data_IF_373375114323
#
_entry.id   IF_373375114323
#
_cell.length_a   1.000
_cell.length_b   1.000
_cell.length_c   1.000
_cell.angle_alpha   90.00
_cell.angle_beta   90.00
_cell.angle_gamma   90.00
#
_symmetry.space_group_name_H-M   'P 1'
#
loop_
_entity.id
_entity.type
_entity.pdbx_description
1 polymer ?
#
# COMPACT_ATOMS: atom_id res chain seq x y z
N UNK A 1 -4.59 -3.97 7.35
CA UNK A 1 -5.90 -3.88 8.38
C UNK A 1 -6.19 -4.71 8.40
N UNK A 2 -6.75 -5.66 9.51
CA UNK A 2 -7.64 -6.51 9.33
C UNK A 2 -8.15 -6.17 10.95
N UNK A 3 -9.56 -5.89 10.76
CA UNK A 3 -10.39 -5.51 11.57
C UNK A 3 -10.34 -7.20 12.83
N UNK A 4 -10.63 -6.77 14.10
CA UNK A 4 -10.46 -8.29 14.73
C UNK A 4 -12.16 -7.82 14.91
N UNK A 5 -12.54 -9.35 14.88
CA UNK A 5 -14.10 -9.88 14.98
C UNK A 5 -14.46 -9.58 16.59
N UNK A 6 -15.13 -8.46 16.61
CA UNK A 6 -15.36 -8.01 18.08
C UNK A 6 -17.25 -8.37 17.85
N UNK A 7 -17.80 -8.40 18.39
CA UNK A 7 -19.10 -9.45 18.59
C UNK A 7 -20.10 -8.56 18.00
N UNK A 8 -20.32 -7.97 16.84
CA UNK A 8 -21.26 -7.24 16.19
C UNK A 8 -21.79 -8.23 15.44
N UNK A 9 -22.83 -8.60 15.16
CA UNK A 9 -24.01 -9.72 14.25
C UNK A 9 -23.77 -9.21 12.78
N UNK A 10 -23.03 -8.08 12.61
CA UNK A 10 -23.21 -8.15 10.98
C UNK A 10 -22.02 -8.04 10.35
N UNK A 11 -21.92 -8.96 9.54
CA UNK A 11 -20.83 -9.25 8.43
C UNK A 11 -19.78 -8.46 8.30
N UNK A 12 -19.07 -7.67 9.04
CA UNK A 12 -17.88 -6.68 8.75
C UNK A 12 -16.78 -7.45 8.20
N UNK A 13 -16.81 -7.48 6.62
CA UNK A 13 -16.25 -7.78 5.74
C UNK A 13 -14.52 -7.46 6.24
N UNK A 14 -13.77 -8.94 6.42
CA UNK A 14 -12.16 -8.95 6.42
C UNK A 14 -11.61 -8.24 5.01
N UNK A 15 -11.73 -6.99 5.49
CA UNK A 15 -10.44 -6.07 4.41
C UNK A 15 -9.49 -5.66 4.97
N UNK A 16 -8.22 -6.20 4.33
CA UNK A 16 -6.57 -5.91 4.38
C UNK A 16 -6.99 -4.24 3.06
N UNK A 17 -6.17 -3.59 3.98
CA UNK A 17 -6.22 -1.97 3.65
C UNK A 17 -4.61 -1.33 3.77
N UNK A 18 -4.43 -0.53 2.93
CA UNK A 18 -2.96 -0.41 2.90
C UNK A 18 -3.18 1.42 2.80
N UNK A 19 -2.31 1.95 3.54
CA UNK A 19 -2.41 3.49 3.76
C UNK A 19 -1.13 4.11 2.61
N UNK A 20 -2.04 4.78 1.45
CA UNK A 20 -1.33 4.95 -0.01
C UNK A 20 -0.63 6.57 0.85
N UNK A 21 -1.05 7.11 0.99
CA UNK A 21 -0.69 8.75 1.52
C UNK A 21 -1.35 9.59 3.15
N UNK A 22 -0.53 9.93 3.77
CA UNK A 22 -1.10 11.34 4.73
C UNK A 22 -1.02 12.59 3.94
N UNK A 23 -1.94 13.71 4.57
CA UNK A 23 -2.45 14.13 3.87
C UNK A 23 -2.45 15.56 5.65
N UNK A 24 -1.53 16.43 5.99
CA UNK A 24 -1.87 17.19 6.73
C UNK A 24 -2.21 18.39 6.27
N UNK A 25 -3.42 19.01 6.79
CA UNK A 25 -4.31 20.28 6.95
C UNK A 25 -3.93 21.19 7.74
N UNK A 26 -2.37 21.29 8.11
CA UNK A 26 -2.49 22.58 8.97
C UNK A 26 -2.25 23.92 8.24
N UNK A 27 -2.86 24.90 8.67
CA UNK A 27 -3.35 26.42 9.17
C UNK A 27 -3.48 26.60 7.66
N UNK A 28 -2.79 26.24 6.21
CA UNK A 28 -2.50 27.20 4.91
C UNK A 28 -1.94 26.15 4.39
N UNK A 29 -1.16 25.43 4.28
CA UNK A 29 -0.63 24.57 3.75
C UNK A 29 -0.67 22.96 3.82
N UNK A 30 -1.22 22.96 2.72
CA UNK A 30 -1.52 21.20 2.69
C UNK A 30 -0.34 20.63 2.24
N UNK A 31 0.26 19.47 3.00
CA UNK A 31 0.96 18.89 3.08
C UNK A 31 0.90 17.21 2.93
N UNK A 32 1.48 17.05 1.60
CA UNK A 32 1.32 15.03 1.60
C UNK A 32 2.25 14.77 1.39
N UNK A 33 2.41 13.46 2.58
CA UNK A 33 3.17 12.30 2.34
C UNK A 33 2.81 11.04 1.75
N UNK A 34 3.36 10.73 1.06
CA UNK A 34 3.47 9.37 0.48
C UNK A 34 3.78 8.38 0.90
N UNK A 35 3.00 7.11 1.48
CA UNK A 35 3.36 5.90 1.74
C UNK A 35 4.29 5.35 0.30
N UNK A 36 5.51 4.82 0.90
CA UNK A 36 6.88 4.28 -0.58
C UNK A 36 6.07 2.98 -0.69
N UNK A 37 5.27 2.70 -1.37
CA UNK A 37 4.36 1.39 -1.72
C UNK A 37 4.92 1.52 -3.24
N UNK A 38 4.48 0.23 -4.06
CA UNK A 38 4.32 0.57 -5.63
C UNK A 38 3.07 0.83 -6.43
N UNK A 39 3.59 1.43 -7.61
CA UNK A 39 2.50 2.16 -8.15
C UNK A 39 1.16 1.39 -8.26
N UNK A 40 1.26 0.04 -8.46
CA UNK A 40 0.17 -1.18 -8.76
C UNK A 40 -1.33 -0.85 -7.37
N UNK A 41 -0.16 -0.41 -6.40
CA UNK A 41 -1.20 -0.61 -5.02
C UNK A 41 -1.84 1.05 -4.77
N UNK A 42 -1.38 2.16 -5.68
CA UNK A 42 -2.03 3.49 -5.51
C UNK A 42 -2.99 3.90 -6.59
N UNK A 43 -3.17 2.64 -7.80
CA UNK A 43 -4.27 2.59 -8.55
C UNK A 43 -5.70 2.05 -8.12
N UNK A 44 -5.56 1.06 -6.91
CA UNK A 44 -6.38 0.56 -5.91
C UNK A 44 -7.55 1.54 -5.46
N UNK A 45 -8.41 0.82 -5.30
CA UNK A 45 -9.78 1.75 -4.81
C UNK A 45 -9.42 2.38 -3.68
N UNK A 46 -9.52 3.37 -3.21
CA UNK A 46 -9.38 3.93 -2.18
C UNK A 46 -10.34 4.59 -1.47
N UNK A 47 -9.77 5.13 -0.12
CA UNK A 47 -11.33 5.71 0.71
C UNK A 47 -10.55 6.23 1.32
N UNK A 48 -11.13 7.64 2.47
CA UNK A 48 -10.26 8.30 3.05
C UNK A 48 -11.05 8.04 5.03
N UNK A 49 -9.58 8.05 5.56
CA UNK A 49 -9.78 7.86 7.24
C UNK A 49 -8.87 9.30 7.54
N UNK A 50 -8.72 9.10 9.09
CA UNK A 50 -8.24 10.48 9.48
C UNK A 50 -7.39 9.56 10.46
N UNK A 51 -6.16 10.51 11.14
CA UNK A 51 -5.21 10.11 12.06
C UNK A 51 -4.93 11.32 12.63
N UNK A 52 -4.70 10.96 13.89
CA UNK A 52 -3.95 11.72 14.61
C UNK A 52 -3.13 11.33 15.18
N UNK A 53 -1.83 12.41 15.54
CA UNK A 53 -0.82 12.17 15.98
C UNK A 53 -0.69 12.39 17.79
N UNK A 54 -0.34 11.56 18.53
CA UNK A 54 -0.53 12.30 20.43
C UNK A 54 0.01 12.50 20.64
N UNK A 55 0.43 13.33 21.37
CA UNK A 55 1.48 13.64 22.34
C UNK A 55 2.33 13.07 23.51
N UNK A 56 1.23 12.06 23.86
CA UNK A 56 1.34 10.67 25.09
C UNK A 56 0.81 9.62 24.45
N UNK A 57 1.38 8.66 24.76
CA UNK A 57 1.56 6.64 24.39
C UNK A 57 0.16 6.33 25.09
N UNK A 58 -0.77 6.34 24.35
CA UNK A 58 -2.31 5.81 24.68
C UNK A 58 -2.55 4.61 25.60
N UNK A 59 -1.55 4.03 26.30
CA UNK A 59 -1.18 3.39 27.34
C UNK A 59 -1.43 3.16 28.66
N UNK A 60 -2.17 2.46 29.52
CA UNK A 60 -2.24 2.13 31.01
C UNK A 60 -1.23 0.96 31.18
N UNK A 61 -0.21 0.99 32.50
CA UNK A 61 0.72 -0.27 32.74
C UNK A 61 0.94 -1.19 31.31
N UNK A 62 1.60 -0.30 30.10
CA UNK A 62 1.91 -0.74 29.09
C UNK A 62 0.88 -1.90 28.46
N UNK A 63 -0.52 -1.79 28.68
CA UNK A 63 -1.42 -2.14 28.01
C UNK A 63 -2.40 -1.00 27.54
N UNK A 64 -2.43 -1.03 26.20
CA UNK A 64 -3.60 -0.52 25.64
C UNK A 64 -4.76 -1.11 25.90
N UNK A 65 -5.67 -0.37 27.12
CA UNK A 65 -7.24 -0.59 27.60
C UNK A 65 -8.33 0.43 26.95
N UNK A 66 -8.36 0.89 26.66
CA UNK A 66 -9.31 1.70 25.42
C UNK A 66 -10.13 1.11 24.98
N UNK A 67 -11.31 1.07 25.98
CA UNK A 67 -12.60 0.56 25.60
C UNK A 67 -13.60 0.82 24.80
N UNK A 68 -13.68 2.21 24.89
CA UNK A 68 -14.81 3.14 24.18
C UNK A 68 -14.14 4.37 23.96
N UNK A 69 -14.84 5.36 23.10
CA UNK A 69 -14.32 6.39 22.81
C UNK A 69 -14.29 7.59 23.85
N UNK A 70 -14.79 7.61 24.74
CA UNK A 70 -15.07 8.62 25.95
C UNK A 70 -12.81 8.49 26.31
N UNK A 71 -12.86 7.21 26.35
CA UNK A 71 -11.71 6.69 26.74
C UNK A 71 -9.97 7.66 26.39
N UNK A 72 -10.67 7.50 24.96
CA UNK A 72 -9.44 8.20 24.04
C UNK A 72 -9.42 9.17 23.62
N UNK A 73 -10.58 9.89 23.72
CA UNK A 73 -10.71 11.33 23.38
C UNK A 73 -10.31 12.09 24.35
N UNK A 74 -9.74 11.93 25.36
CA UNK A 74 -9.10 12.86 26.56
C UNK A 74 -7.85 12.84 25.52
N UNK A 75 -7.33 12.21 24.86
CA UNK A 75 -6.10 12.07 24.49
C UNK A 75 -5.51 12.93 23.32
N UNK A 76 -6.48 13.16 22.60
CA UNK A 76 -7.00 14.17 21.57
C UNK A 76 -6.85 15.65 21.79
N UNK A 77 -6.63 16.72 21.33
CA UNK A 77 -6.37 17.91 21.24
C UNK A 77 -7.31 18.77 20.80
N UNK A 78 -7.84 19.71 21.46
CA UNK A 78 -9.14 20.36 20.98
C UNK A 78 -9.60 20.74 18.93
N UNK A 79 -8.02 20.92 18.29
CA UNK A 79 -7.89 21.09 16.66
C UNK A 79 -8.32 19.24 16.30
N UNK A 80 -7.86 18.56 16.97
CA UNK A 80 -8.02 17.30 16.72
C UNK A 80 -9.52 16.35 16.35
N UNK A 81 -10.15 16.98 17.77
CA UNK A 81 -11.69 16.92 18.22
C UNK A 81 -12.46 17.89 17.15
N UNK A 82 -12.42 18.43 16.43
CA UNK A 82 -12.97 19.31 15.65
C UNK A 82 -12.95 18.71 14.14
N UNK A 83 -11.43 18.60 13.81
CA UNK A 83 -11.46 17.74 12.45
C UNK A 83 -12.15 16.56 12.29
N UNK A 84 -12.13 15.61 13.14
CA UNK A 84 -12.46 14.66 13.37
C UNK A 84 -14.61 14.75 13.13
N UNK A 85 -14.73 15.61 14.02
CA UNK A 85 -16.58 16.27 14.14
C UNK A 85 -16.40 16.88 12.45
N UNK A 86 -15.66 17.61 11.74
CA UNK A 86 -16.07 18.05 10.34
C UNK A 86 -16.23 16.97 9.50
N UNK A 87 -14.91 16.08 9.76
CA UNK A 87 -15.21 14.51 8.83
C UNK A 87 -16.01 13.67 9.04
N UNK A 88 -16.64 13.31 10.05
CA UNK A 88 -17.72 13.04 9.91
C UNK A 88 -19.07 13.48 9.45
N UNK A 89 -19.18 14.66 9.49
CA UNK A 89 -20.41 15.85 9.03
C UNK A 89 -20.02 15.48 7.39
N UNK A 90 -18.95 15.64 6.92
CA UNK A 90 -19.07 15.64 5.40
C UNK A 90 -19.04 14.51 4.53
N UNK A 91 -18.55 13.31 5.57
CA UNK A 91 -18.97 11.89 4.85
C UNK A 91 -19.46 11.15 5.38
N UNK A 92 -21.18 11.66 5.96
CA UNK A 92 -21.22 10.57 6.61
C UNK A 92 -22.58 10.32 5.59
N UNK A 93 -22.95 10.89 5.04
CA UNK A 93 -23.66 9.82 3.39
C UNK A 93 -23.21 9.23 2.38
N UNK A 94 -21.35 9.51 2.60
CA UNK A 94 -20.88 8.45 1.89
C UNK A 94 -20.02 7.45 1.94
N UNK A 95 -20.08 7.10 3.38
CA UNK A 95 -19.53 6.01 4.38
C UNK A 95 -20.09 5.56 5.46
N UNK A 96 -20.24 4.20 5.41
CA UNK A 96 -20.84 3.96 6.82
C UNK A 96 -20.13 3.56 7.82
N UNK A 97 -18.37 3.87 7.78
CA UNK A 97 -17.50 3.85 8.69
C UNK A 97 -16.27 4.48 8.05
N UNK A 98 -15.15 4.64 9.04
CA UNK A 98 -14.30 5.25 8.71
C UNK A 98 -12.78 4.59 10.13
N UNK A 99 -11.77 4.18 9.11
CA UNK A 99 -10.39 4.07 10.18
C UNK A 99 -9.79 5.67 10.90
N UNK A 100 -9.48 5.52 11.95
CA UNK A 100 -9.27 6.72 13.12
C UNK A 100 -7.65 5.81 13.33
N UNK A 101 -6.79 6.39 12.78
CA UNK A 101 -5.15 6.13 13.23
C UNK A 101 -4.82 7.08 14.31
N UNK A 102 -4.10 6.20 14.99
CA UNK A 102 -3.65 7.57 16.33
C UNK A 102 -1.89 6.60 16.14
N UNK A 103 -1.02 7.57 15.83
CA UNK A 103 0.11 7.61 15.80
C UNK A 103 0.50 8.22 17.32
N UNK A 104 1.77 7.61 17.90
CA UNK A 104 2.71 8.36 18.70
C UNK A 104 4.37 7.59 18.72
N UNK A 105 4.88 8.71 19.07
CA UNK A 105 6.54 8.22 18.98
C UNK A 105 6.66 7.11 20.23
N UNK A 106 7.83 6.53 19.76
CA UNK A 106 8.31 5.66 20.28
C UNK A 106 9.42 5.53 21.04
N UNK A 107 10.28 5.43 21.81
CA UNK A 107 11.47 5.62 22.06
C UNK A 107 12.78 5.41 21.10
N UNK A 108 12.69 4.61 20.15
CA UNK A 108 13.57 4.08 19.29
C UNK A 108 13.25 5.04 18.09
N UNK A 109 12.56 5.92 18.05
CA UNK A 109 12.38 7.10 17.30
C UNK A 109 11.22 6.85 15.94
N UNK A 110 10.75 5.88 16.11
CA UNK A 110 9.78 5.95 15.27
C UNK A 110 8.51 6.58 15.58
N UNK A 111 7.45 6.08 14.84
CA UNK A 111 5.81 6.68 15.35
C UNK A 111 4.99 5.38 14.93
N UNK A 112 4.92 4.83 16.03
CA UNK A 112 3.62 3.49 16.33
C UNK A 112 2.83 4.21 15.90
N UNK A 113 1.70 3.12 15.06
CA UNK A 113 0.11 3.46 14.96
C UNK A 113 -0.42 2.64 15.63
N UNK A 114 -1.88 2.88 15.90
CA UNK A 114 -3.17 2.14 16.27
C UNK A 114 -4.22 2.61 15.78
N UNK A 115 -4.79 1.50 15.09
CA UNK A 115 -6.41 2.26 14.29
C UNK A 115 -7.52 1.40 14.81
N UNK A 116 -8.85 2.20 14.88
CA UNK A 116 -9.81 1.72 15.12
C UNK A 116 -10.64 2.41 14.17
N UNK A 117 -11.77 1.32 14.06
CA UNK A 117 -12.94 1.67 12.79
C UNK A 117 -14.00 2.11 13.71
N UNK A 118 -14.57 3.43 13.27
CA UNK A 118 -15.85 3.93 13.89
C UNK A 118 -16.57 4.07 12.92
N UNK A 119 -18.26 3.54 13.22
CA UNK A 119 -18.68 3.54 12.76
C UNK A 119 -19.96 4.40 12.95
N UNK A 120 -20.43 5.33 11.23
CA UNK A 120 -20.59 7.03 11.53
C UNK A 120 -22.35 6.87 12.33
N UNK A 121 -22.78 5.93 12.22
CA UNK A 121 -23.97 5.58 12.70
C UNK A 121 -23.83 5.32 14.74
N UNK A 122 -22.96 4.97 15.16
CA UNK A 122 -22.44 5.31 16.37
C UNK A 122 -21.82 6.76 16.86
N UNK A 123 -21.52 7.95 15.72
CA UNK A 123 -21.44 9.32 16.01
C UNK A 123 -22.56 10.09 15.65
N UNK A 124 -23.32 9.94 16.81
CA UNK A 124 -24.42 11.05 16.50
C UNK A 124 -24.17 12.39 16.47
N UNK A 125 -25.12 13.47 15.84
CA UNK A 125 -24.19 14.81 15.64
C UNK A 125 -25.19 15.68 16.77
N UNK A 126 -24.91 15.76 17.75
CA UNK A 126 -25.97 16.79 18.37
C UNK A 126 -25.43 18.00 18.69
N UNK A 127 -26.58 19.22 18.73
CA UNK A 127 -26.39 20.61 19.15
C UNK A 127 -25.92 20.96 20.26
N UNK A 128 -24.62 21.49 20.52
CA UNK A 128 -23.90 21.64 21.74
C UNK A 128 -24.54 23.76 22.09
N UNK A 129 -24.60 23.89 22.90
CA UNK A 129 -24.96 25.36 23.49
C UNK A 129 -23.71 25.95 23.98
N UNK A 130 -22.67 26.28 22.89
CA UNK A 130 -21.85 27.37 23.42
C UNK A 130 -21.71 28.68 23.95
N UNK A 131 -21.67 28.74 25.50
CA UNK A 131 -21.98 30.80 25.81
C UNK A 131 -23.85 30.77 25.58
N UNK A 132 -23.82 32.12 25.74
CA UNK A 132 -25.29 33.10 26.08
C UNK A 132 -25.74 33.27 24.69
N UNK A 133 -25.09 33.05 23.96
CA UNK A 133 -25.63 33.71 22.83
C UNK A 133 -26.70 32.13 21.46
N UNK A 134 -27.22 32.75 20.72
CA UNK A 134 -27.95 32.07 19.63
C UNK A 134 -27.16 30.99 18.76
N UNK A 135 -25.81 31.11 18.81
CA UNK A 135 -24.87 30.26 18.42
C UNK A 135 -24.92 28.50 18.71
N UNK A 136 -25.95 27.72 18.23
CA UNK A 136 -25.28 26.19 18.62
C UNK A 136 -24.45 25.91 17.50
N UNK A 137 -23.17 25.36 18.08
CA UNK A 137 -22.38 24.23 17.58
C UNK A 137 -22.93 22.99 17.83
N UNK A 138 -22.69 22.53 16.41
CA UNK A 138 -22.84 21.19 16.07
C UNK A 138 -21.53 20.05 16.60
N UNK A 139 -21.60 19.14 17.41
CA UNK A 139 -20.52 18.36 17.88
C UNK A 139 -20.96 16.84 17.56
N UNK A 140 -20.04 16.14 16.95
CA UNK A 140 -20.21 14.69 17.09
C UNK A 140 -20.25 14.14 18.61
N UNK A 141 -21.29 13.75 19.05
CA UNK A 141 -21.75 12.55 20.30
C UNK A 141 -20.25 11.33 19.69
N UNK A 142 -19.52 10.99 20.97
CA UNK A 142 -18.88 10.03 20.89
C UNK A 142 -19.14 8.90 22.11
N UNK A 143 -20.02 9.36 22.77
CA UNK A 143 -20.08 8.86 24.35
C UNK A 143 -20.48 7.13 24.26
N UNK A 144 -21.19 7.19 23.28
CA UNK A 144 -21.70 5.62 23.46
C UNK A 144 -21.14 4.64 22.45
N UNK A 145 -20.04 5.11 21.57
CA UNK A 145 -19.81 4.05 20.44
C UNK A 145 -18.26 3.30 21.50
N UNK A 146 -18.44 1.74 21.20
CA UNK A 146 -17.64 1.03 21.34
C UNK A 146 -16.70 1.26 20.52
N UNK A 147 -15.10 0.87 20.77
CA UNK A 147 -14.05 1.03 19.63
C UNK A 147 -14.13 -0.06 19.07
N UNK A 148 -14.23 -0.64 17.79
CA UNK A 148 -13.63 -1.56 16.80
C UNK A 148 -12.18 -1.17 16.82
N UNK A 149 -11.42 -1.87 17.57
CA UNK A 149 -9.70 -2.29 17.18
C UNK A 149 -9.61 -2.98 16.10
N UNK A 150 -8.37 -2.34 15.08
CA UNK A 150 -7.98 -3.07 14.02
C UNK A 150 -6.34 -3.39 14.23
N UNK A 151 -5.74 -4.23 13.72
CA UNK A 151 -4.51 -5.03 13.56
C UNK A 151 -4.12 -3.90 12.89
N UNK A 152 -2.49 -3.36 13.00
CA UNK A 152 -2.05 -2.36 12.28
C UNK A 152 -0.50 -2.98 12.33
N UNK A 153 -0.04 -3.28 11.16
CA UNK A 153 1.10 -3.99 10.50
C UNK A 153 2.41 -2.95 10.28
N UNK A 154 3.54 -2.55 10.39
CA UNK A 154 4.45 -1.66 9.83
C UNK A 154 5.16 -2.57 8.01
N UNK A 155 4.64 -2.49 7.14
CA UNK A 155 4.49 -2.72 5.81
C UNK A 155 6.32 -1.76 5.17
N UNK A 156 6.81 -0.89 5.92
CA UNK A 156 7.69 -0.67 5.63
C UNK A 156 9.06 -1.26 4.96
N UNK A 157 9.76 -1.10 4.09
CA UNK A 157 10.45 -1.88 2.86
C UNK A 157 11.89 -2.53 4.07
N UNK A 158 11.76 -1.73 5.35
CA UNK A 158 12.81 -2.31 6.34
C UNK A 158 11.89 -3.54 6.92
N UNK A 159 11.53 -2.91 7.39
CA UNK A 159 10.29 -4.34 8.67
C UNK A 159 10.08 -5.34 7.30
N UNK A 160 9.28 -5.46 6.50
CA UNK A 160 8.89 -6.31 5.35
C UNK A 160 10.12 -7.08 5.31
N UNK A 161 11.30 -6.57 4.55
CA UNK A 161 12.23 -7.13 4.10
C UNK A 161 13.28 -7.93 5.25
N UNK A 162 13.06 -7.33 6.74
CA UNK A 162 14.26 -7.17 7.59
C UNK A 162 15.08 -8.34 8.04
N UNK A 163 14.55 -9.83 7.60
CA UNK A 163 15.22 -10.81 8.11
C UNK A 163 15.79 -11.60 6.67
N UNK A 164 15.75 -10.86 5.01
CA UNK A 164 16.26 -11.86 4.01
C UNK A 164 16.41 -10.34 2.87
N UNK A 165 16.30 -9.19 3.32
CA UNK A 165 16.51 -8.30 2.05
C UNK A 165 18.51 -8.47 1.64
N UNK A 166 18.39 -8.03 0.33
CA UNK A 166 19.20 -8.15 -0.44
C UNK A 166 20.15 -6.44 -0.06
N UNK A 167 21.14 -6.48 0.13
CA UNK A 167 22.00 -4.97 -0.25
C UNK A 167 21.49 -4.03 -0.16
N UNK A 168 20.96 -2.82 0.04
CA UNK A 168 20.32 -1.13 -0.61
C UNK A 168 20.56 -1.06 -1.77
N UNK A 169 21.82 -1.12 -2.09
CA UNK A 169 22.54 -1.18 -3.56
C UNK A 169 22.28 -1.99 -4.55
N UNK A 170 21.70 -3.28 -4.44
CA UNK A 170 21.53 -3.91 -5.25
C UNK A 170 19.80 -3.83 -5.19
N UNK A 171 19.35 -3.94 -4.23
CA UNK A 171 18.21 -3.69 -4.03
C UNK A 171 17.29 -2.60 -5.02
N UNK A 172 17.84 -1.18 -5.38
CA UNK A 172 17.70 -0.08 -5.93
C UNK A 172 18.20 -0.25 -7.63
N UNK A 173 18.72 -1.59 -7.76
CA UNK A 173 19.06 -1.62 -9.04
C UNK A 173 18.36 -2.16 -10.26
N UNK A 174 17.96 -1.13 -11.07
CA UNK A 174 16.91 -1.60 -12.29
C UNK A 174 17.67 -2.84 -13.07
N UNK A 175 16.60 -3.69 -12.91
CA UNK A 175 16.91 -5.62 -13.01
C UNK A 175 16.34 -5.43 -14.78
N UNK A 176 16.56 -6.31 -15.13
CA UNK A 176 15.98 -6.89 -16.80
C UNK A 176 16.32 -8.45 -16.50
N UNK A 177 15.27 -9.07 -16.85
CA UNK A 177 15.31 -10.88 -16.69
C UNK A 177 14.58 -11.16 -18.53
N UNK A 178 15.25 -11.55 -19.36
CA UNK A 178 14.91 -12.13 -20.46
C UNK A 178 14.81 -13.49 -20.51
N UNK A 179 13.19 -13.78 -21.03
CA UNK A 179 12.92 -14.99 -20.59
C UNK A 179 12.22 -15.50 -19.51
N UNK A 180 11.17 -15.27 -18.91
CA UNK A 180 10.21 -15.75 -18.20
C UNK A 180 9.23 -17.20 -17.71
N UNK A 181 10.41 -18.07 -18.37
CA UNK A 181 10.05 -19.47 -18.41
C UNK A 181 10.74 -19.92 -17.31
N UNK A 182 10.42 -21.32 -16.66
CA UNK A 182 10.99 -21.63 -15.71
C UNK A 182 12.04 -21.58 -14.70
N UNK A 183 12.99 -20.99 -15.35
CA UNK A 183 14.32 -20.33 -14.76
C UNK A 183 13.61 -18.90 -14.37
N UNK A 184 13.45 -18.02 -15.45
CA UNK A 184 13.70 -16.54 -14.81
C UNK A 184 12.45 -16.34 -14.38
N UNK A 185 10.98 -17.32 -14.17
CA UNK A 185 9.92 -16.93 -13.50
C UNK A 185 10.38 -17.08 -11.92
N UNK A 186 10.67 -18.48 -11.90
CA UNK A 186 11.65 -18.63 -10.13
C UNK A 186 12.79 -17.46 -9.89
N UNK A 187 13.53 -17.22 -10.38
CA UNK A 187 14.44 -15.80 -10.37
C UNK A 187 13.48 -14.64 -10.14
N UNK A 188 12.86 -14.27 -10.95
CA UNK A 188 11.73 -12.46 -10.75
C UNK A 188 11.25 -13.08 -9.39
N UNK A 189 10.61 -14.73 -9.16
CA UNK A 189 9.73 -13.95 -7.54
C UNK A 189 10.80 -14.28 -6.77
N UNK A 190 12.22 -15.47 -6.81
CA UNK A 190 13.10 -14.90 -5.79
C UNK A 190 13.58 -13.46 -5.48
N UNK A 191 14.18 -12.95 -6.50
CA UNK A 191 14.76 -11.40 -6.71
C UNK A 191 13.46 -10.65 -5.78
N UNK A 192 11.99 -10.69 -5.93
CA UNK A 192 11.11 -9.80 -5.04
C UNK A 192 10.87 -10.36 -3.53
N UNK A 193 11.12 -11.39 -3.49
CA UNK A 193 11.37 -11.99 -2.19
C UNK A 193 12.19 -11.31 -1.43
N UNK A 194 13.83 -11.39 -2.00
CA UNK A 194 14.59 -10.54 -1.30
C UNK A 194 14.45 -9.27 -1.31
N UNK A 195 13.51 -8.32 -1.72
CA UNK A 195 13.67 -7.12 -1.41
C UNK A 195 13.87 -6.28 -3.21
N UNK A 196 13.89 -6.84 -4.42
CA UNK A 196 14.32 -5.90 -5.61
C UNK A 196 13.32 -5.03 -5.65
N UNK A 197 13.65 -4.04 -6.29
CA UNK A 197 12.36 -2.79 -6.45
C UNK A 197 12.11 -2.08 -7.70
N UNK A 198 12.90 -2.57 -8.84
CA UNK A 198 12.82 -2.16 -10.13
C UNK A 198 12.95 -3.69 -11.14
N UNK A 199 12.00 -4.19 -11.64
CA UNK A 199 12.15 -5.52 -12.34
C UNK A 199 11.29 -4.84 -13.28
N UNK A 200 12.28 -5.28 -14.49
CA UNK A 200 11.72 -5.43 -16.12
C UNK A 200 11.29 -6.92 -16.61
N UNK A 201 10.58 -7.34 -17.55
CA UNK A 201 10.19 -8.66 -17.30
C UNK A 201 10.02 -8.72 -19.02
N UNK A 202 10.97 -9.52 -19.77
CA UNK A 202 10.77 -10.18 -21.23
C UNK A 202 10.12 -11.01 -21.35
N UNK A 203 9.22 -11.51 -21.86
CA UNK A 203 8.67 -13.03 -23.21
C UNK A 203 8.48 -12.54 -23.94
N UNK A 204 8.24 -13.17 -24.92
CA UNK A 204 7.15 -13.14 -26.23
C UNK A 204 6.28 -13.95 -26.01
N UNK A 205 6.16 -14.90 -25.57
CA UNK A 205 5.62 -16.39 -25.29
C UNK A 205 4.36 -15.73 -24.64
N UNK A 206 2.92 -16.89 -24.90
CA UNK A 206 2.11 -16.82 -23.97
C UNK A 206 2.24 -18.37 -23.03
N UNK A 207 1.82 -18.00 -21.63
CA UNK A 207 1.50 -19.25 -20.32
C UNK A 207 0.52 -20.42 -21.27
N UNK A 208 1.47 -21.42 -21.27
CA UNK A 208 0.79 -23.01 -21.59
C UNK A 208 0.85 -23.53 -20.43
N UNK A 209 -0.26 -24.55 -20.37
CA UNK A 209 -0.71 -25.95 -19.26
C UNK A 209 0.35 -26.32 -18.81
N UNK A 210 1.37 -26.93 -19.96
CA UNK A 210 2.93 -27.17 -19.51
C UNK A 210 3.92 -26.78 -19.08
N UNK A 211 3.50 -25.82 -19.02
CA UNK A 211 4.70 -24.73 -18.28
C UNK A 211 4.64 -24.43 -16.84
N UNK A 212 3.37 -24.95 -16.41
CA UNK A 212 2.97 -24.25 -14.70
C UNK A 212 3.53 -25.26 -14.08
N UNK A 213 4.03 -26.28 -14.22
CA UNK A 213 4.16 -27.32 -13.12
C UNK A 213 6.33 -27.46 -13.36
N UNK A 214 6.71 -26.35 -13.68
CA UNK A 214 8.39 -25.89 -13.84
C UNK A 214 8.33 -24.27 -13.65
N UNK A 215 7.62 -23.69 -13.43
CA UNK A 215 7.53 -22.29 -13.52
C UNK A 215 6.32 -21.44 -12.76
N UNK A 216 6.88 -20.62 -11.73
CA UNK A 216 6.45 -19.61 -10.39
C UNK A 216 5.49 -19.48 -10.86
N UNK A 217 4.24 -19.16 -12.00
CA UNK A 217 2.53 -18.87 -12.05
C UNK A 217 1.96 -19.63 -11.99
N UNK A 218 0.56 -19.22 -11.51
CA UNK A 218 -0.43 -20.51 -11.32
C UNK A 218 -1.16 -20.65 -12.83
N UNK A 219 -2.07 -22.02 -12.04
CA UNK A 219 -3.17 -22.15 -13.49
C UNK A 219 -4.23 -21.30 -13.75
N UNK A 220 -4.56 -20.98 -12.22
CA UNK A 220 -5.69 -20.67 -12.40
C UNK A 220 -5.93 -19.16 -13.47
N UNK A 221 -5.25 -18.47 -13.71
CA UNK A 221 -4.92 -16.98 -14.20
C UNK A 221 -5.69 -17.22 -16.10
N UNK A 222 -5.27 -19.02 -16.64
CA UNK A 222 -5.31 -19.37 -17.62
C UNK A 222 -4.59 -18.92 -18.61
N UNK A 223 -4.63 -19.09 -19.92
CA UNK A 223 -3.81 -18.56 -21.10
C UNK A 223 -3.88 -16.85 -21.15
N UNK A 224 -2.48 -16.45 -20.80
CA UNK A 224 -2.02 -14.87 -20.53
C UNK A 224 -0.72 -15.25 -21.03
N UNK A 225 -0.01 -13.46 -21.22
CA UNK A 225 1.06 -13.54 -21.53
C UNK A 225 2.01 -13.98 -20.38
N UNK A 226 2.86 -14.53 -20.22
CA UNK A 226 4.01 -14.74 -18.86
C UNK A 226 4.40 -13.81 -18.42
N UNK A 227 4.64 -12.82 -19.35
CA UNK A 227 5.24 -11.38 -18.50
C UNK A 227 3.94 -10.72 -17.40
N UNK A 228 3.08 -11.30 -18.10
CA UNK A 228 2.11 -10.33 -17.23
C UNK A 228 1.57 -11.11 -16.12
N UNK A 229 1.45 -12.65 -16.39
CA UNK A 229 1.12 -13.09 -15.33
C UNK A 229 1.65 -13.33 -14.50
N UNK A 230 3.46 -13.37 -13.87
CA UNK A 230 4.62 -13.25 -13.22
C UNK A 230 4.79 -11.83 -12.85
N UNK A 231 4.03 -10.89 -13.27
CA UNK A 231 4.39 -9.02 -13.10
C UNK A 231 2.89 -8.81 -11.70
N UNK A 232 1.47 -9.85 -12.13
CA UNK A 232 0.70 -10.15 -10.78
C UNK A 232 1.17 -10.26 -10.07
N UNK A 233 1.48 -12.10 -9.90
CA UNK A 233 2.67 -12.83 -8.87
C UNK A 233 3.73 -11.94 -7.91
N UNK A 234 4.30 -11.12 -8.36
CA UNK A 234 5.55 -10.14 -8.11
C UNK A 234 4.90 -8.97 -7.61
N UNK A 235 3.77 -8.12 -7.90
CA UNK A 235 3.08 -7.15 -6.99
C UNK A 235 1.94 -8.25 -6.26
N UNK A 236 1.84 -8.98 -5.91
CA UNK A 236 1.04 -9.71 -4.71
C UNK A 236 2.09 -9.91 -4.16
N UNK A 237 2.98 -10.28 -4.22
CA UNK A 237 4.16 -10.70 -3.31
C UNK A 237 4.80 -9.79 -2.16
N UNK A 238 5.05 -8.79 -3.00
CA UNK A 238 5.96 -7.41 -2.29
C UNK A 238 4.97 -5.97 -2.79
N UNK A 239 4.86 -5.22 -1.60
CA UNK A 239 4.02 -4.20 -2.11
C UNK A 239 5.33 -2.85 -2.78
N UNK A 240 6.64 -3.53 -2.44
CA UNK A 240 7.71 -2.75 -3.06
C UNK A 240 8.60 -2.54 -3.93
N UNK A 241 7.67 -3.70 -4.98
CA UNK A 241 8.07 -4.28 -6.63
C UNK A 241 7.41 -3.43 -7.59
N UNK A 242 8.73 -2.22 -8.56
CA UNK A 242 7.44 -1.94 -9.52
C UNK A 242 8.08 -3.01 -10.60
N UNK A 243 7.17 -3.57 -11.21
CA UNK A 243 7.09 -4.55 -12.16
C UNK A 243 7.09 -4.25 -13.16
N UNK A 244 7.95 -4.27 -14.73
CA UNK A 244 7.08 -3.92 -15.96
C UNK A 244 7.07 -5.14 -16.59
N UNK A 245 6.11 -4.94 -17.29
CA UNK A 245 6.13 -6.14 -18.37
C UNK A 245 6.65 -5.56 -20.27
N UNK A 246 7.11 -6.19 -20.23
CA UNK A 246 7.37 -6.04 -21.70
C UNK A 246 7.01 -7.60 -22.81
N UNK A 247 6.63 -7.46 -23.83
CA UNK A 247 5.99 -8.54 -24.89
C UNK A 247 7.01 -8.64 -25.94
N UNK A 248 7.19 -7.18 -26.33
CA UNK A 248 8.11 -7.37 -27.81
C UNK A 248 9.35 -5.95 -27.58
N UNK A 249 10.29 -6.27 -27.98
CA UNK A 249 11.65 -5.50 -28.19
C UNK A 249 11.95 -5.29 -29.58
N UNK A 250 10.52 -5.49 -30.53
CA UNK A 250 10.84 -5.95 -31.74
C UNK A 250 10.33 -4.59 -32.26
N UNK A 251 9.56 -3.24 -31.37
CA UNK A 251 8.70 -2.45 -31.87
C UNK A 251 10.41 -1.46 -31.46
N UNK A 252 11.20 -1.22 -30.57
CA UNK A 252 12.20 -0.40 -30.67
C UNK A 252 13.07 -1.08 -31.67
N UNK A 253 13.51 -2.36 -31.96
CA UNK A 253 14.46 -2.75 -33.20
C UNK A 253 13.58 -2.12 -34.29
N UNK A 254 12.53 -2.12 -34.92
CA UNK A 254 10.99 -1.48 -35.85
C UNK A 254 11.44 -0.12 -36.32
N UNK A 255 11.39 0.72 -34.92
CA UNK A 255 11.49 2.02 -35.03
C UNK A 255 13.02 2.22 -35.23
N UNK A 256 14.03 1.54 -34.64
CA UNK A 256 15.48 2.31 -34.98
C UNK A 256 15.52 1.41 -36.44
N UNK A 257 14.92 0.43 -37.08
CA UNK A 257 15.35 0.71 -38.60
C UNK A 257 14.15 1.02 -39.66
N UNK A 258 13.18 1.65 -39.04
CA UNK A 258 12.84 2.59 -40.02
C UNK A 258 13.41 3.96 -39.57
N UNK A 259 13.83 4.17 -38.42
CA UNK A 259 14.64 5.60 -38.61
C UNK A 259 15.92 5.51 -39.43
N UNK A 260 16.15 4.77 -40.23
CA UNK A 260 16.84 4.83 -41.23
C UNK A 260 18.78 4.55 -40.69
N UNK A 261 18.90 4.32 -39.34
CA UNK A 261 20.08 4.22 -38.82
C UNK A 261 20.23 2.94 -38.71
N UNK A 262 21.70 2.14 -39.46
CA UNK A 262 21.90 1.02 -39.20
C UNK A 262 22.89 0.85 -37.49
N UNK A 263 22.26 1.84 -36.84
CA UNK A 263 22.67 1.86 -35.42
C UNK A 263 22.11 1.15 -34.54
N UNK A 264 22.80 0.60 -33.98
CA UNK A 264 23.02 -0.16 -32.90
C UNK A 264 22.34 0.01 -31.81
N UNK A 265 22.55 1.99 -31.99
CA UNK A 265 22.28 2.37 -30.91
C UNK A 265 20.92 2.45 -29.90
N UNK A 266 19.86 2.01 -30.70
CA UNK A 266 18.47 1.97 -29.75
C UNK A 266 18.75 0.61 -28.76
N UNK A 267 19.32 0.04 -29.34
CA UNK A 267 19.09 -1.50 -28.67
C UNK A 267 20.09 -1.35 -27.76
N UNK A 268 21.57 -0.66 -27.97
CA UNK A 268 22.58 -0.49 -26.79
C UNK A 268 21.95 0.17 -26.11
N UNK A 269 21.27 1.59 -26.01
CA UNK A 269 20.37 2.60 -25.33
C UNK A 269 19.67 1.79 -24.50
N UNK A 270 18.76 1.09 -25.05
CA UNK A 270 17.28 0.48 -24.01
C UNK A 270 18.11 -0.67 -23.01
N UNK A 271 19.08 -1.32 -23.37
CA UNK A 271 19.85 -2.27 -22.56
C UNK A 271 20.87 -1.52 -21.56
N UNK A 272 20.99 -0.34 -21.73
CA UNK A 272 22.19 0.86 -20.95
C UNK A 272 21.04 1.35 -20.00
N UNK A 273 20.02 1.15 -19.74
CA UNK A 273 19.15 1.63 -19.07
C UNK A 273 18.96 0.49 -17.95
N UNK A 274 19.31 -0.55 -17.73
CA UNK A 274 19.87 -1.48 -16.81
C UNK A 274 21.17 -1.74 -16.08
N UNK A 275 20.77 -1.59 -14.80
CA UNK A 275 22.27 -1.98 -13.93
C UNK A 275 22.55 -3.77 -14.12
N UNK A 276 21.43 -4.33 -14.27
CA UNK A 276 21.82 -5.89 -14.16
C UNK A 276 20.67 -6.93 -15.45
N UNK A 277 21.28 -7.11 -15.83
CA UNK A 277 21.06 -8.49 -17.16
C UNK A 277 20.85 -9.39 -16.86
N UNK A 278 19.55 -10.42 -16.48
CA UNK A 278 19.79 -11.79 -16.39
C UNK A 278 19.34 -12.62 -18.04
N UNK A 279 19.81 -13.05 -18.55
CA UNK A 279 19.14 -13.75 -19.90
C UNK A 279 18.81 -15.41 -19.53
N UNK A 280 17.67 -15.54 -19.48
CA UNK A 280 16.85 -16.69 -18.96
C UNK A 280 16.28 -17.39 -20.42
N UNK A 281 16.36 -16.76 -21.60
CA UNK A 281 16.58 -17.24 -22.60
C UNK A 281 16.37 -18.93 -23.30
N UNK A 282 16.28 -19.73 -23.65
CA UNK A 282 16.28 -20.90 -24.26
C UNK A 282 17.14 -20.77 -25.35
N UNK A 283 17.31 -19.41 -26.47
CA UNK A 283 17.83 -19.30 -28.10
C UNK A 283 19.22 -18.89 -27.85
N UNK A 284 20.09 -19.57 -27.82
CA UNK A 284 21.27 -19.27 -28.31
C UNK A 284 21.92 -18.39 -29.41
N UNK A 285 20.90 -17.80 -30.07
CA UNK A 285 20.92 -16.62 -31.48
C UNK A 285 21.50 -15.52 -31.23
#
# INVERSE_FOLDING_TARGET
YTPLPTGRKKDTPVINYVVQKFVSCVQVKKTEMFCRISKSYQELRSFKGVYCLLNNIPSVYNKFIVENYNSIRGLFSQSQKNYIHSFVVSHRDKYDFFPLFCGYRIPEGGVHWQAMILFMDDLPIEPVRMGTGKNRLWLTDFRQGQIQWAETVDISYKYFFGRGAMPKELANKKMLIMGVGAIGSILAETLTRCGAKNLTLYDIDNKEPGNVCRSAYPFYTGIIEKTLDITSLLTQISPHVECTSLKSIADLVIKTYAAGHEDKSALAEFFDEFDVIFDCTTDNQ
#
